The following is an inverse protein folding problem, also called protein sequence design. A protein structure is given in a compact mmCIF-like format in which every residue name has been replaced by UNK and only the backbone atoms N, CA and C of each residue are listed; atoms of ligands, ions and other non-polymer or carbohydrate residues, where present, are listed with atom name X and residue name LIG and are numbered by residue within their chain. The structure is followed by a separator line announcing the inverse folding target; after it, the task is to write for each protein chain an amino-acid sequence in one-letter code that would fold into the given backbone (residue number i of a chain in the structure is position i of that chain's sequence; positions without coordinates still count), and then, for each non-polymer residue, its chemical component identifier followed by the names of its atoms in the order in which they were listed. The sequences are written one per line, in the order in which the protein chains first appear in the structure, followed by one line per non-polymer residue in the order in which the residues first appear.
data_IF_737103495597
#
_entry.id   IF_737103495597
#
_cell.length_a   1.000
_cell.length_b   1.000
_cell.length_c   1.000
_cell.angle_alpha   90.00
_cell.angle_beta   90.00
_cell.angle_gamma   90.00
#
_symmetry.space_group_name_H-M   'P 1'
#
loop_
_entity.id
_entity.type
_entity.pdbx_description
1 polymer ?
#
# COMPACT_ATOMS: atom_id res chain seq x y z
N UNK A 1 -0.20 -22.81 -0.47
CA UNK A 1 -0.91 -22.41 -1.06
C UNK A 1 -1.29 -20.63 0.13
N UNK A 2 -1.10 -19.41 -0.56
CA UNK A 2 -1.30 -18.71 0.14
C UNK A 2 -2.82 -18.28 -0.08
N UNK A 3 -3.47 -18.26 1.03
CA UNK A 3 -5.27 -17.97 1.01
C UNK A 3 -4.64 -16.31 0.94
N UNK A 4 -5.76 -15.89 -0.49
CA UNK A 4 -5.47 -14.73 -0.38
C UNK A 4 -6.85 -14.37 0.09
N UNK A 5 -7.00 -14.29 1.43
CA UNK A 5 -8.18 -13.80 2.36
C UNK A 5 -8.97 -12.46 1.65
N UNK A 6 -10.09 -12.92 1.10
CA UNK A 6 -11.34 -11.92 0.57
C UNK A 6 -11.19 -10.90 1.06
N UNK A 7 -10.78 -10.60 2.24
CA UNK A 7 -10.72 -9.56 3.39
C UNK A 7 -9.70 -8.52 2.54
N UNK A 8 -8.28 -9.58 2.41
CA UNK A 8 -7.17 -8.44 1.80
C UNK A 8 -7.46 -7.49 0.09
N UNK A 9 -8.28 -8.50 -0.56
CA UNK A 9 -8.67 -7.94 -1.76
C UNK A 9 -9.82 -7.00 -1.58
N UNK A 10 -10.72 -6.91 -0.33
CA UNK A 10 -11.15 -5.60 -0.49
C UNK A 10 -10.45 -4.73 0.94
N UNK A 11 -9.56 -4.67 0.99
CA UNK A 11 -8.54 -3.67 1.30
C UNK A 11 -7.56 -2.92 0.48
N UNK A 12 -7.30 -3.70 -1.01
CA UNK A 12 -6.49 -3.22 -1.85
C UNK A 12 -8.14 -2.29 -2.46
N UNK A 13 -8.83 -2.85 -2.86
CA UNK A 13 -9.80 -2.45 -3.44
C UNK A 13 -9.89 -1.11 -3.27
N UNK A 14 -10.10 -1.04 -1.42
CA UNK A 14 -10.08 0.36 -0.91
C UNK A 14 -9.26 1.32 -1.28
N UNK A 15 -8.13 0.82 -1.42
CA UNK A 15 -6.74 1.96 -1.58
C UNK A 15 -6.88 2.19 -2.89
N UNK A 16 -7.17 1.33 -4.16
CA UNK A 16 -7.74 1.78 -5.97
C UNK A 16 -8.68 2.97 -5.95
N UNK A 17 -9.45 3.06 -4.57
CA UNK A 17 -10.51 4.20 -4.38
C UNK A 17 -9.98 5.51 -4.59
N UNK A 18 -8.30 5.69 -4.31
CA UNK A 18 -7.84 7.57 -4.07
C UNK A 18 -6.69 7.34 -5.12
N UNK A 19 -6.34 8.25 -5.25
CA UNK A 19 -4.36 8.24 -6.07
C UNK A 19 -3.56 7.98 -5.09
N UNK A 20 -3.77 8.63 -4.00
CA UNK A 20 -2.49 9.04 -2.69
C UNK A 20 -3.31 8.65 -1.33
N UNK A 21 -2.45 8.19 -0.15
CA UNK A 21 -2.98 7.87 1.12
C UNK A 21 -2.00 8.63 1.85
N UNK A 22 -2.57 9.34 3.08
CA UNK A 22 -1.13 9.48 3.91
C UNK A 22 -0.64 8.05 4.49
N UNK A 23 0.43 7.90 4.94
CA UNK A 23 0.86 6.58 5.49
C UNK A 23 0.03 6.28 6.68
N UNK A 24 -0.41 6.98 7.61
CA UNK A 24 -1.13 6.49 8.78
C UNK A 24 -2.61 5.92 8.37
N UNK A 25 -3.23 6.34 7.41
CA UNK A 25 -4.30 6.21 6.98
C UNK A 25 -3.90 4.66 5.77
N UNK A 26 -2.87 4.91 5.07
CA UNK A 26 -2.96 3.52 4.47
C UNK A 26 -2.70 2.31 4.85
N UNK A 27 -1.48 2.22 6.00
CA UNK A 27 -1.41 1.46 6.81
C UNK A 27 -2.64 0.59 7.94
N UNK A 28 -3.71 1.56 8.04
CA UNK A 28 -4.57 0.90 8.82
C UNK A 28 -5.83 0.66 8.11
N UNK A 29 -5.57 1.24 6.75
CA UNK A 29 -6.42 0.42 5.61
C UNK A 29 -5.79 -1.07 4.93
N UNK A 30 -4.28 -1.22 4.91
CA UNK A 30 -4.02 -2.59 4.64
C UNK A 30 -3.64 -3.34 6.18
N UNK A 31 -4.02 -2.97 7.27
CA UNK A 31 -4.02 -3.66 8.55
C UNK A 31 -2.72 -3.77 8.79
N UNK A 32 -1.68 -3.19 8.28
CA UNK A 32 -0.29 -2.98 8.87
C UNK A 32 0.51 -1.81 9.34
N UNK A 33 1.23 -2.01 10.38
CA UNK A 33 2.24 -1.19 11.55
C UNK A 33 2.55 -0.42 10.43
N UNK A 34 2.57 0.97 11.13
CA UNK A 34 2.88 2.51 10.20
C UNK A 34 4.29 2.12 9.91
N UNK A 35 5.21 1.69 10.58
CA UNK A 35 6.66 1.09 9.76
C UNK A 35 6.42 0.29 8.98
N UNK A 36 6.11 -0.86 8.60
CA UNK A 36 6.03 -1.48 7.44
C UNK A 36 5.52 -0.32 6.10
N UNK A 37 4.82 0.61 6.33
CA UNK A 37 5.06 1.38 5.10
C UNK A 37 5.94 2.17 4.53
N UNK A 38 6.51 2.62 6.31
CA UNK A 38 7.67 3.67 5.66
C UNK A 38 9.00 2.58 5.26
N UNK A 39 9.05 1.57 5.73
CA UNK A 39 10.00 0.62 5.56
C UNK A 39 10.42 0.22 3.99
N UNK A 40 8.77 0.25 3.40
CA UNK A 40 8.43 0.11 1.56
C UNK A 40 8.73 1.33 1.18
N UNK A 41 8.55 2.52 1.67
CA UNK A 41 9.04 3.54 0.94
C UNK A 41 10.34 3.60 1.04
N UNK A 42 10.92 3.36 1.94
CA UNK A 42 12.71 3.14 2.15
C UNK A 42 13.35 2.19 0.95
N UNK A 43 12.61 1.06 0.81
CA UNK A 43 12.88 0.24 0.31
C UNK A 43 12.15 0.44 -1.42
N UNK A 44 11.94 1.59 -1.63
CA UNK A 44 11.60 2.53 -3.36
C UNK A 44 10.81 1.20 -3.51
N UNK A 45 9.84 0.41 -3.08
CA UNK A 45 8.56 -0.59 -3.26
C UNK A 45 7.36 0.38 -3.01
N UNK A 46 7.20 1.59 -2.57
CA UNK A 46 5.88 2.01 -2.58
C UNK A 46 6.70 3.92 -2.94
N UNK A 47 6.22 4.16 -4.19
CA UNK A 47 6.10 5.57 -4.41
C UNK A 47 5.69 6.90 -3.34
N UNK A 48 6.27 7.96 -3.10
CA UNK A 48 5.25 8.92 -2.45
C UNK A 48 5.64 10.16 -3.59
N UNK A 49 4.33 11.29 -3.40
CA UNK A 49 4.31 12.33 -3.64
C UNK A 49 4.77 13.14 -2.69
N UNK A 50 5.81 13.94 -3.04
CA UNK A 50 6.46 14.96 -2.30
C UNK A 50 5.76 16.32 -2.97
N UNK A 51 4.88 16.52 -1.57
CA UNK A 51 3.78 17.70 -1.38
C UNK A 51 4.48 18.71 0.08
N UNK A 52 4.30 19.80 -0.10
CA UNK A 52 4.85 20.84 1.28
C UNK A 52 3.81 20.28 2.62
N UNK A 53 3.29 19.04 2.83
CA UNK A 53 3.10 18.44 3.80
C UNK A 53 2.95 17.03 4.29
N UNK A 54 2.63 16.15 4.53
CA UNK A 54 3.00 14.47 5.07
C UNK A 54 2.90 13.76 4.14
N UNK A 55 4.10 12.77 3.99
CA UNK A 55 4.23 12.33 2.91
C UNK A 55 3.15 11.32 2.15
N UNK A 56 2.99 11.22 1.31
CA UNK A 56 1.79 10.76 0.53
C UNK A 56 2.26 9.62 0.02
N UNK A 57 1.33 8.12 -0.11
CA UNK A 57 1.57 7.10 -0.63
C UNK A 57 1.05 6.99 -2.05
N UNK A 58 1.58 6.78 -3.62
CA UNK A 58 0.53 6.53 -4.09
C UNK A 58 0.06 4.88 -4.52
N UNK A 59 -1.15 5.08 -4.87
CA UNK A 59 -2.04 3.53 -4.48
C UNK A 59 -1.44 2.73 -5.46
N UNK A 60 -0.90 3.33 -7.04
CA UNK A 60 -0.81 2.36 -7.90
C UNK A 60 0.48 1.87 -7.23
N UNK A 61 1.79 2.46 -6.88
CA UNK A 61 2.80 1.45 -6.73
C UNK A 61 2.79 0.68 -5.32
N UNK A 62 1.25 0.32 -4.73
CA UNK A 62 1.11 0.20 -3.57
C UNK A 62 0.29 -1.10 -3.76
N UNK A 63 -0.37 -1.24 -5.04
CA UNK A 63 -1.26 -2.37 -5.89
C UNK A 63 -0.32 -3.04 -6.47
N UNK A 64 0.55 -2.43 -7.46
CA UNK A 64 1.17 -3.01 -8.29
C UNK A 64 2.57 -3.74 -7.19
N UNK A 65 3.09 -3.46 -6.23
CA UNK A 65 3.70 -4.33 -5.38
C UNK A 65 3.24 -5.83 -4.59
N UNK A 66 2.11 -5.53 -4.52
CA UNK A 66 1.18 -6.53 -3.90
C UNK A 66 0.68 -7.41 -5.13
N UNK A 67 -0.06 -7.38 -6.34
CA UNK A 67 -0.21 -7.98 -7.21
C UNK A 67 0.45 -8.54 -7.95
N UNK A 68 2.04 -7.91 -8.35
CA UNK A 68 3.28 -8.68 -8.26
C UNK A 68 3.46 -10.10 -7.58
N UNK A 69 3.66 -9.87 -5.90
CA UNK A 69 4.02 -10.26 -4.58
C UNK A 69 3.07 -11.67 -5.33
N UNK A 70 1.68 -11.11 -5.68
CA UNK A 70 0.38 -12.53 -5.67
C UNK A 70 0.88 -13.76 -6.99
N UNK A 71 1.18 -13.14 -8.22
CA UNK A 71 1.98 -13.34 -9.30
C UNK A 71 3.31 -14.39 -9.10
N UNK A 72 4.18 -14.22 -8.26
CA UNK A 72 5.15 -15.14 -8.02
C UNK A 72 5.10 -16.31 -6.84
N UNK A 73 4.12 -16.97 -6.69
CA UNK A 73 3.37 -17.31 -5.69
C UNK A 73 2.39 -18.43 -6.60
#
# INVERSE_FOLDING_TARGET
MIVIDEQFRERLDKVKKRHSWPVALLAKTLGKPRCYVYRKIEEEKFDVVEDSGPAKVLSNSVIEFFENRLKKV
#
